data_IF_520201602057
#
_entry.id   IF_520201602057
#
_cell.length_a   1.000
_cell.length_b   1.000
_cell.length_c   1.000
_cell.angle_alpha   90.00
_cell.angle_beta   90.00
_cell.angle_gamma   90.00
#
_symmetry.space_group_name_H-M   'P 1'
#
loop_
_entity.id
_entity.type
_entity.pdbx_description
1 polymer ?
#
# COMPACT_ATOMS: atom_id res chain seq x y z
N UNK A 1 -15.65 10.36 -0.58
CA UNK A 1 -14.28 10.74 -1.04
C UNK A 1 -14.17 10.28 -1.94
N UNK A 2 -13.13 11.01 -2.90
CA UNK A 2 -12.86 11.00 -4.31
C UNK A 2 -11.66 9.38 -4.53
N UNK A 3 -11.74 8.93 -5.32
CA UNK A 3 -11.23 7.62 -5.47
C UNK A 3 -9.62 8.49 -6.37
N UNK A 4 -8.80 8.19 -6.15
CA UNK A 4 -7.83 8.44 -6.62
C UNK A 4 -7.53 7.72 -8.53
N UNK A 5 -7.56 8.09 -9.01
CA UNK A 5 -7.41 8.02 -10.55
C UNK A 5 -6.38 7.27 -10.86
N UNK A 6 -6.50 6.52 -11.75
CA UNK A 6 -5.21 5.27 -12.26
C UNK A 6 -3.95 6.65 -12.80
N UNK A 7 -3.92 7.30 -13.73
CA UNK A 7 -3.11 8.63 -13.54
C UNK A 7 -2.36 8.82 -12.56
N UNK A 8 -3.40 9.09 -11.68
CA UNK A 8 -2.47 9.65 -10.57
C UNK A 8 -1.30 8.50 -9.72
N UNK A 9 -1.98 7.31 -9.83
CA UNK A 9 -1.15 5.85 -9.69
C UNK A 9 -0.11 5.99 -10.61
N UNK A 10 0.11 6.04 -11.65
CA UNK A 10 0.75 6.03 -13.02
C UNK A 10 1.70 6.98 -12.47
N UNK A 11 1.76 8.42 -12.18
CA UNK A 11 2.19 9.35 -12.02
C UNK A 11 3.22 8.94 -11.06
N UNK A 12 2.81 8.10 -9.87
CA UNK A 12 3.66 7.67 -8.89
C UNK A 12 4.72 6.69 -9.21
N UNK A 13 4.33 5.36 -9.97
CA UNK A 13 4.91 4.40 -10.39
C UNK A 13 6.22 5.30 -11.02
N UNK A 14 5.85 6.10 -12.43
CA UNK A 14 7.01 6.99 -13.23
C UNK A 14 8.10 7.82 -12.05
N UNK A 15 7.45 8.62 -11.15
CA UNK A 15 8.08 9.86 -10.50
C UNK A 15 9.10 8.49 -9.50
N UNK A 16 9.13 7.07 -8.97
CA UNK A 16 9.61 6.54 -7.92
C UNK A 16 10.41 5.61 -8.92
N UNK A 17 10.14 4.60 -9.80
CA UNK A 17 10.62 4.02 -10.77
C UNK A 17 11.83 4.59 -11.25
N UNK A 18 11.77 6.14 -11.90
CA UNK A 18 11.88 6.70 -12.53
C UNK A 18 13.40 7.68 -12.25
N UNK A 19 13.48 7.25 -10.34
CA UNK A 19 15.19 7.87 -10.36
C UNK A 19 15.93 7.19 -10.54
N UNK A 20 17.13 7.66 -10.98
CA UNK A 20 18.37 7.30 -11.30
C UNK A 20 19.55 7.22 -10.33
N UNK A 21 19.12 8.53 -9.13
CA UNK A 21 19.94 9.50 -8.55
C UNK A 21 19.73 8.66 -7.34
N UNK A 22 20.85 7.55 -6.05
CA UNK A 22 20.73 7.12 -5.06
C UNK A 22 20.05 8.19 -4.29
N UNK A 23 20.79 9.43 -4.00
CA UNK A 23 20.35 10.68 -3.15
C UNK A 23 19.20 11.47 -3.10
N UNK A 24 18.51 10.53 -4.62
CA UNK A 24 16.90 11.35 -4.75
C UNK A 24 15.93 9.61 -3.87
N UNK A 25 16.55 8.93 -4.57
CA UNK A 25 15.91 7.47 -3.39
C UNK A 25 15.71 7.75 -2.30
N UNK A 26 17.48 8.49 -1.39
CA UNK A 26 17.05 8.53 -0.47
C UNK A 26 16.23 9.59 0.14
N UNK A 27 15.91 10.25 -0.39
CA UNK A 27 15.18 11.63 -0.21
C UNK A 27 13.61 11.22 0.15
N UNK A 28 13.22 10.34 -1.16
CA UNK A 28 11.94 9.43 -1.03
C UNK A 28 11.88 8.71 0.50
N UNK A 29 12.89 7.88 0.05
CA UNK A 29 12.88 7.03 1.46
C UNK A 29 12.21 8.21 2.83
N UNK A 30 13.10 8.68 2.59
CA UNK A 30 13.34 9.76 3.86
C UNK A 30 12.08 10.45 4.27
N UNK A 31 11.41 10.68 2.96
CA UNK A 31 9.81 11.48 2.91
C UNK A 31 8.70 10.57 3.67
N UNK A 32 8.68 9.21 2.97
CA UNK A 32 7.85 8.37 3.47
C UNK A 32 8.16 8.18 5.39
N UNK A 33 9.41 8.20 5.74
CA UNK A 33 9.49 8.18 6.84
C UNK A 33 9.13 9.54 8.27
N UNK A 34 8.87 10.69 7.35
CA UNK A 34 8.66 11.91 8.05
C UNK A 34 7.59 11.92 7.80
N UNK A 35 6.56 11.52 7.00
CA UNK A 35 4.87 11.93 6.59
C UNK A 35 4.51 10.35 7.66
N UNK A 36 4.42 9.31 7.36
CA UNK A 36 4.29 8.27 7.87
C UNK A 36 5.23 7.69 8.61
N UNK A 37 5.88 7.77 9.88
CA UNK A 37 6.94 7.10 10.59
C UNK A 37 6.45 5.86 11.29
N UNK A 38 5.60 5.70 11.37
CA UNK A 38 5.25 4.74 12.38
C UNK A 38 4.41 3.00 11.76
N UNK A 39 3.72 4.02 10.88
CA UNK A 39 2.89 2.91 9.57
C UNK A 39 4.07 2.73 8.70
N UNK A 40 4.69 3.52 8.14
CA UNK A 40 6.03 3.16 7.16
C UNK A 40 7.24 2.01 8.17
N UNK A 41 7.64 2.26 9.80
CA UNK A 41 8.25 1.39 10.19
C UNK A 41 7.94 0.30 10.73
N UNK A 42 6.59 0.72 10.38
CA UNK A 42 5.71 -1.27 10.42
C UNK A 42 5.47 -2.34 9.66
N UNK A 43 5.52 -1.32 8.21
CA UNK A 43 5.31 -1.70 7.16
C UNK A 43 7.32 -2.42 7.17
N UNK A 44 7.84 -1.99 7.54
CA UNK A 44 9.62 -2.24 6.93
C UNK A 44 9.96 -3.42 8.13
N UNK A 45 9.72 -3.63 9.20
CA UNK A 45 9.77 -4.19 10.22
C UNK A 45 8.53 -5.79 9.81
N UNK A 46 7.43 -5.73 8.93
CA UNK A 46 6.66 -6.50 8.83
C UNK A 46 7.51 -7.16 7.63
N UNK A 47 8.81 -6.72 6.60
CA UNK A 47 8.99 -7.49 5.25
C UNK A 47 10.72 -7.35 6.05
N UNK A 48 11.21 -7.39 6.83
CA UNK A 48 12.73 -7.42 7.33
C UNK A 48 12.94 -9.01 7.45
N UNK A 49 12.27 -10.05 7.80
CA UNK A 49 12.65 -11.29 7.19
C UNK A 49 12.28 -11.95 6.16
N UNK A 50 11.76 -11.66 5.09
CA UNK A 50 11.73 -11.91 3.66
C UNK A 50 12.79 -11.68 2.66
N UNK A 51 12.83 -12.33 1.62
CA UNK A 51 14.30 -12.29 0.76
C UNK A 51 14.63 -10.85 0.50
N UNK A 52 15.77 -10.54 0.13
CA UNK A 52 16.07 -8.86 -0.20
C UNK A 52 15.49 -8.43 -1.39
N UNK A 53 15.00 -9.37 -2.43
CA UNK A 53 14.49 -8.90 -3.23
C UNK A 53 12.74 -8.63 -2.93
N UNK A 54 12.16 -9.21 -2.15
CA UNK A 54 10.79 -8.99 -1.50
C UNK A 54 11.11 -7.82 -0.36
N UNK A 55 11.86 -7.38 -0.66
CA UNK A 55 11.80 -6.29 0.60
C UNK A 55 12.14 -5.13 -0.32
N UNK A 56 13.26 -5.44 -1.26
CA UNK A 56 13.15 -4.03 -2.65
C UNK A 56 12.21 -3.71 -3.26
N UNK A 57 11.50 -5.01 -3.60
CA UNK A 57 10.09 -4.41 -3.93
C UNK A 57 8.72 -3.96 -3.17
N UNK A 58 8.82 -4.50 -1.55
CA UNK A 58 7.97 -3.65 -1.04
C UNK A 58 8.11 -2.74 -0.79
N UNK A 59 9.14 -2.29 -0.27
CA UNK A 59 9.84 -0.68 0.26
C UNK A 59 9.23 0.15 -1.25
N UNK A 60 10.09 -0.49 -2.81
CA UNK A 60 9.24 0.38 -3.70
C UNK A 60 7.88 0.54 -3.80
N UNK A 61 6.72 -0.47 -3.71
CA UNK A 61 5.71 -0.46 -3.28
C UNK A 61 5.26 0.63 -2.11
N UNK A 62 5.59 0.65 -1.75
CA UNK A 62 5.54 1.00 0.33
C UNK A 62 5.69 3.02 -0.29
N UNK A 63 6.55 3.21 -1.10
CA UNK A 63 6.90 4.33 -1.83
C UNK A 63 5.67 5.09 -3.07
N UNK A 64 5.81 4.08 -4.18
CA UNK A 64 4.84 4.62 -4.68
C UNK A 64 3.19 4.86 -4.34
N UNK A 65 2.73 3.65 -3.16
CA UNK A 65 1.24 4.02 -2.52
C UNK A 65 1.36 5.09 -1.91
N UNK A 66 2.35 5.34 -1.21
CA UNK A 66 2.53 6.73 -0.08
C UNK A 66 2.19 7.96 -0.82
N UNK A 67 2.96 8.00 -2.56
CA UNK A 67 2.81 9.00 -2.97
C UNK A 67 1.77 9.52 -3.57
N UNK A 68 1.24 8.12 -4.08
CA UNK A 68 -0.25 8.07 -4.83
C UNK A 68 -1.20 8.50 -4.21
N UNK A 69 -1.30 8.12 -2.56
CA UNK A 69 -2.41 8.86 -1.46
C UNK A 69 -1.87 10.13 -0.94
N UNK A 70 -0.46 10.61 -1.32
CA UNK A 70 -0.35 12.08 -1.05
C UNK A 70 -0.43 13.04 -2.61
N UNK A 71 -0.29 12.61 -3.46
CA UNK A 71 -0.95 13.53 -4.53
C UNK A 71 -1.86 13.54 -4.88
N UNK A 72 -3.30 12.81 -4.16
CA UNK A 72 -4.79 13.22 -3.94
C UNK A 72 -5.08 13.86 -3.24
N UNK A 73 -4.35 13.20 -1.75
CA UNK A 73 -5.41 14.16 -0.60
C UNK A 73 -4.12 14.76 0.26
N UNK A 74 -4.63 15.96 0.20
CA UNK A 74 -3.69 16.82 0.91
C UNK A 74 -3.99 16.62 2.52
N UNK A 75 -2.38 17.23 3.07
CA UNK A 75 -2.29 17.08 4.68
C UNK A 75 -2.85 15.45 5.02
N UNK A 76 -2.82 14.38 4.66
CA UNK A 76 -2.24 13.07 5.18
C UNK A 76 -1.59 13.38 6.94
N UNK A 77 -2.56 13.08 7.86
CA UNK A 77 -1.89 13.25 9.09
C UNK A 77 -0.98 11.87 9.03
N UNK A 78 0.13 11.94 10.13
CA UNK A 78 1.06 10.41 10.23
C UNK A 78 -0.45 9.52 10.96
N UNK A 79 -0.17 8.42 11.17
CA UNK A 79 -1.16 7.25 11.65
C UNK A 79 0.63 6.98 12.74
N UNK A 80 -0.64 7.06 14.34
CA UNK A 80 0.51 6.97 15.69
C UNK A 80 0.76 5.33 15.37
N UNK A 81 1.66 4.67 16.34
CA UNK A 81 1.75 3.21 16.34
C UNK A 81 0.85 2.68 17.47
N UNK A 82 0.50 3.09 18.20
CA UNK A 82 -0.89 2.70 18.66
C UNK A 82 -1.99 2.17 17.65
N UNK A 83 -2.54 2.97 16.98
CA UNK A 83 -3.53 3.00 15.85
C UNK A 83 -2.58 1.84 15.14
N UNK A 84 -1.48 1.84 14.56
CA UNK A 84 -1.25 0.90 13.75
C UNK A 84 -1.53 -0.56 14.14
N UNK A 85 -0.99 -0.56 15.61
CA UNK A 85 -0.83 -1.94 15.92
C UNK A 85 -2.45 -2.17 16.35
N UNK A 86 -3.71 -1.19 16.89
CA UNK A 86 -5.10 -1.63 16.71
C UNK A 86 -5.97 -1.91 15.88
N UNK A 87 -5.35 -1.38 14.72
CA UNK A 87 -5.51 -1.58 13.15
C UNK A 87 -5.39 -2.73 12.52
N UNK A 88 -4.01 -3.29 13.18
CA UNK A 88 -3.73 -4.52 12.56
C UNK A 88 -4.26 -5.42 13.00
N UNK A 89 -4.57 -5.76 14.29
CA UNK A 89 -5.07 -6.43 15.41
C UNK A 89 -6.46 -6.79 14.74
N UNK A 90 -7.10 -5.70 14.64
CA UNK A 90 -8.57 -5.65 14.24
C UNK A 90 -8.80 -6.28 12.76
N UNK A 91 -7.83 -6.50 11.83
CA UNK A 91 -7.91 -6.80 10.49
C UNK A 91 -7.33 -8.47 10.83
N UNK A 92 -6.57 -9.07 11.99
CA UNK A 92 -6.02 -10.31 11.86
C UNK A 92 -6.84 -11.47 11.19
N UNK A 93 -7.69 -11.59 11.64
CA UNK A 93 -8.79 -12.54 10.53
C UNK A 93 -8.99 -12.48 9.17
N UNK A 94 -8.61 -11.25 9.02
CA UNK A 94 -9.07 -10.94 7.32
C UNK A 94 -7.82 -11.23 6.73
N UNK A 95 -6.55 -11.30 7.32
CA UNK A 95 -4.93 -11.38 6.60
C UNK A 95 -4.85 -12.81 6.85
N UNK A 96 -5.82 -13.66 7.98
CA UNK A 96 -5.46 -15.17 7.82
C UNK A 96 -6.06 -15.72 6.52
N UNK A 97 -7.49 -15.35 6.47
CA UNK A 97 -7.95 -15.86 4.52
C UNK A 97 -7.17 -15.26 3.90
N UNK A 98 -6.26 -14.07 3.87
CA UNK A 98 -5.48 -13.69 2.35
C UNK A 98 -4.55 -14.69 2.18
N UNK A 99 -3.87 -15.18 3.51
CA UNK A 99 -2.94 -16.66 3.18
C UNK A 99 -3.47 -17.70 2.19
N UNK A 100 -4.90 -17.87 2.08
CA UNK A 100 -5.42 -18.92 1.21
C UNK A 100 -5.36 -17.84 -0.55
N UNK A 101 -5.06 -17.13 -0.36
CA UNK A 101 -5.53 -16.19 -1.42
C UNK A 101 -5.71 -16.91 -3.09
N UNK A 102 -6.32 -16.65 -4.27
CA UNK A 102 -6.55 -17.33 -4.84
C UNK A 102 -7.51 -15.96 -6.43
N UNK A 103 -7.31 -16.41 -7.19
CA UNK A 103 -8.17 -15.86 -8.53
C UNK A 103 -9.54 -15.25 -8.11
N UNK A 104 -10.16 -16.46 -7.93
CA UNK A 104 -11.44 -15.80 -7.35
C UNK A 104 -11.73 -14.68 -5.80
N UNK A 105 -10.75 -14.89 -5.01
CA UNK A 105 -10.41 -13.80 -3.99
C UNK A 105 -9.79 -12.96 -4.79
N UNK A 106 -9.48 -12.80 -5.20
CA UNK A 106 -8.60 -11.58 -6.09
C UNK A 106 -9.68 -10.51 -7.11
N UNK A 107 -10.73 -11.43 -7.40
CA UNK A 107 -11.76 -10.86 -8.14
C UNK A 107 -12.75 -10.21 -7.11
N UNK A 108 -13.18 -11.18 -6.15
CA UNK A 108 -13.67 -10.66 -5.19
C UNK A 108 -13.10 -9.00 -4.55
N UNK A 109 -12.04 -9.14 -4.20
CA UNK A 109 -11.82 -7.87 -3.84
C UNK A 109 -11.44 -7.11 -4.84
N UNK A 110 -11.66 -7.13 -6.09
CA UNK A 110 -11.12 -6.16 -7.21
C UNK A 110 -12.57 -5.47 -7.42
N UNK A 111 -13.86 -6.37 -6.89
CA UNK A 111 -15.45 -6.06 -7.06
C UNK A 111 -15.42 -5.10 -5.68
N UNK A 112 -15.04 -5.81 -4.73
CA UNK A 112 -15.17 -4.56 -3.50
C UNK A 112 -14.87 -3.76 -3.17
N UNK A 113 -13.27 -3.66 -4.22
CA UNK A 113 -12.60 -2.50 -4.17
C UNK A 113 -13.68 -1.11 -5.16
N UNK A 114 -13.77 -1.60 -6.10
CA UNK A 114 -14.83 -1.07 -7.09
C UNK A 114 -15.92 -0.18 -6.75
N UNK A 115 -16.47 -1.18 -5.20
CA UNK A 115 -17.42 -0.34 -4.84
C UNK A 115 -17.77 0.67 -3.84
N UNK A 116 -16.23 0.71 -3.25
CA UNK A 116 -16.44 1.50 -1.63
C UNK A 116 -14.37 1.51 -1.52
N UNK A 117 -13.50 1.14 -1.97
CA UNK A 117 -12.35 1.35 -2.29
C UNK A 117 -11.57 2.25 -2.88
N UNK A 118 -10.17 2.11 -3.56
CA UNK A 118 -9.66 2.61 -4.15
C UNK A 118 -8.58 1.50 -5.27
N UNK A 119 -9.72 1.25 -6.25
CA UNK A 119 -9.70 0.25 -7.55
C UNK A 119 -8.23 0.49 -8.32
N UNK A 120 -7.68 1.43 -8.10
CA UNK A 120 -6.22 1.41 -9.36
C UNK A 120 -5.39 1.10 -8.46
N UNK A 121 -5.60 1.29 -6.86
CA UNK A 121 -4.60 1.39 -5.92
C UNK A 121 -4.17 -0.32 -5.70
N UNK A 122 -5.78 -1.07 -5.79
CA UNK A 122 -5.75 -2.29 -5.48
C UNK A 122 -4.97 -3.13 -6.74
N UNK A 123 -5.40 -2.67 -7.69
CA UNK A 123 -5.43 -3.49 -9.04
C UNK A 123 -3.70 -2.82 -9.30
N UNK A 124 -3.06 -2.19 -9.07
CA UNK A 124 -1.67 -2.11 -8.70
C UNK A 124 -1.16 -3.43 -8.13
N UNK A 125 -1.09 -3.17 -6.86
CA UNK A 125 -0.65 -4.49 -6.08
C UNK A 125 -0.72 -5.30 -6.65
N UNK A 126 -2.05 -5.84 -7.15
CA UNK A 126 -2.39 -7.39 -7.60
C UNK A 126 -1.63 -7.61 -8.88
N UNK A 127 -1.32 -6.60 -9.64
CA UNK A 127 -0.94 -6.80 -11.10
C UNK A 127 1.15 -6.85 -10.62
N UNK A 128 1.34 -5.70 -9.68
CA UNK A 128 2.59 -6.04 -9.53
C UNK A 128 3.10 -7.39 -8.85
N UNK A 129 2.17 -7.47 -7.77
CA UNK A 129 2.67 -9.01 -7.07
C UNK A 129 2.02 -10.43 -7.79
N UNK A 130 1.31 -10.28 -8.66
CA UNK A 130 0.70 -11.15 -9.33
C UNK A 130 0.34 -11.55 -10.32
N UNK A 131 0.51 -10.46 -11.20
CA UNK A 131 0.15 -10.97 -12.63
C UNK A 131 1.60 -10.50 -14.01
N UNK A 132 2.57 -10.00 -13.08
CA UNK A 132 4.05 -9.45 -13.60
C UNK A 132 4.47 -10.88 -13.76
N UNK A 133 4.75 -11.86 -14.55
CA UNK A 133 5.56 -12.65 -14.63
C UNK A 133 7.25 -12.64 -15.24
N UNK A 134 7.53 -11.18 -15.17
CA UNK A 134 8.82 -10.68 -15.47
C UNK A 134 9.49 -10.26 -14.37
N UNK A 135 8.64 -9.81 -12.69
CA UNK A 135 9.55 -9.49 -11.47
C UNK A 135 10.70 -10.45 -11.64
N UNK A 136 11.73 -9.64 -11.30
CA UNK A 136 13.18 -10.03 -11.13
C UNK A 136 13.43 -9.33 -10.09
N UNK A 137 13.73 -10.28 -8.56
CA UNK A 137 14.00 -11.30 -8.64
C UNK A 137 12.28 -11.96 -8.56
N UNK A 138 12.62 -13.37 -8.58
CA UNK A 138 11.08 -13.71 -8.62
C UNK A 138 10.30 -14.24 -7.41
N UNK A 139 9.57 -13.54 -6.73
CA UNK A 139 9.04 -14.10 -5.68
C UNK A 139 8.96 -15.20 -5.27
N UNK A 140 8.78 -15.99 -4.09
CA UNK A 140 7.79 -17.22 -3.39
C UNK A 140 6.74 -16.93 -3.43
N UNK A 141 5.75 -17.82 -3.57
CA UNK A 141 4.03 -17.47 -3.80
C UNK A 141 4.02 -17.08 -2.22
N UNK A 142 4.77 -17.55 -1.24
CA UNK A 142 4.00 -17.27 0.03
C UNK A 142 4.37 -15.74 0.35
N UNK A 143 5.92 -15.20 -0.25
CA UNK A 143 6.20 -13.94 0.23
C UNK A 143 5.34 -12.55 -0.99
N UNK A 144 4.65 -13.28 -2.00
CA UNK A 144 3.86 -12.32 -2.76
C UNK A 144 2.51 -11.98 -2.10
N UNK A 145 2.19 -13.30 -1.13
CA UNK A 145 0.91 -13.23 0.17
C UNK A 145 0.80 -12.37 1.22
N UNK A 146 2.06 -12.32 1.44
CA UNK A 146 2.31 -11.40 2.57
C UNK A 146 2.99 -9.88 2.31
N UNK A 147 3.35 -9.85 1.13
CA UNK A 147 4.15 -8.39 0.65
C UNK A 147 2.48 -7.87 0.24
N UNK A 148 1.28 -8.74 -0.50
CA UNK A 148 -0.26 -8.28 -1.02
C UNK A 148 -0.75 -7.85 1.01
N UNK A 149 -0.54 -8.72 1.84
CA UNK A 149 -1.17 -8.17 3.55
C UNK A 149 -0.17 -6.78 3.58
N UNK A 150 0.78 -7.00 3.67
CA UNK A 150 1.27 -5.61 3.95
C UNK A 150 0.72 -4.63 3.21
N UNK A 151 1.13 -4.65 1.89
CA UNK A 151 0.78 -3.82 1.14
C UNK A 151 -1.10 -3.27 1.51
N UNK A 152 -1.49 -4.19 1.53
CA UNK A 152 -3.58 -4.11 1.69
C UNK A 152 -3.59 -3.40 2.79
N UNK A 153 -3.14 -3.46 4.14
CA UNK A 153 -3.18 -3.11 5.07
C UNK A 153 -2.89 -1.30 5.21
N UNK A 154 -1.36 -1.00 4.50
CA UNK A 154 -1.02 0.01 4.12
C UNK A 154 -1.90 0.53 3.91
N UNK A 155 -2.40 0.55 2.52
CA UNK A 155 -3.30 1.67 1.46
C UNK A 155 -4.77 1.43 2.75
N UNK A 156 -5.00 0.30 3.36
CA UNK A 156 -6.31 0.55 4.03
C UNK A 156 -6.05 1.85 4.91
N UNK A 157 -5.11 1.96 6.12
CA UNK A 157 -5.05 2.76 6.72
C UNK A 157 -4.46 4.28 6.24
N UNK A 158 -3.98 4.47 5.12
CA UNK A 158 -4.07 5.47 4.56
C UNK A 158 -5.47 5.98 3.81
N UNK A 159 -6.04 5.14 3.62
CA UNK A 159 -7.37 5.27 3.14
C UNK A 159 -8.49 5.99 4.24
N UNK A 160 -8.40 4.80 5.71
CA UNK A 160 -8.95 5.71 6.41
C UNK A 160 -8.73 6.60 6.95
N UNK A 161 -7.45 7.32 7.28
CA UNK A 161 -6.85 8.69 7.50
C UNK A 161 -7.52 9.53 6.48
N UNK A 162 -7.12 9.47 5.19
CA UNK A 162 -7.99 10.43 4.06
C UNK A 162 -9.58 10.24 4.35
N UNK A 163 -10.11 9.44 4.57
CA UNK A 163 -11.76 9.80 5.01
C UNK A 163 -11.73 10.40 6.68
N UNK A 164 -10.75 10.54 7.27
CA UNK A 164 -11.33 11.01 8.80
C UNK A 164 -11.73 12.54 8.32
N UNK A 165 -10.42 13.00 7.09
CA UNK A 165 -10.96 14.42 6.55
C UNK A 165 -12.11 14.44 5.62
N UNK A 166 -12.86 13.72 5.40
CA UNK A 166 -14.00 13.99 4.42
C UNK A 166 -14.89 14.72 5.67
N UNK A 167 -15.32 15.78 5.59
CA UNK A 167 -16.66 16.61 6.37
C UNK A 167 -17.48 16.36 6.54
N UNK A 168 -17.82 14.87 7.73
CA UNK A 168 -19.25 14.49 8.48
C UNK A 168 -20.32 15.72 7.80
N UNK A 169 -21.11 15.36 6.56
CA UNK A 169 -21.72 15.87 5.89
C UNK A 169 -23.58 15.28 6.26
N UNK A 170 -23.38 16.38 8.00
CA UNK A 170 -24.58 16.12 8.99
C UNK A 170 -25.61 15.69 8.03
N UNK A 171 -26.22 14.25 8.28
CA UNK A 171 -27.39 13.84 8.21
C UNK A 171 -28.48 14.65 8.96
N UNK A 172 -29.01 16.04 8.62
CA UNK A 172 -30.48 16.01 9.05
C UNK A 172 -31.49 15.78 8.86
#
# INVERSE_FOLDING_TARGET
MDRIPFQTVQNSIDDICGITEESDLEKASQHLFDVQPDLAGFFMEFIEDMSEGAQDLGFMMALILNRSFEDQYKDLRAMTEEEVISRFEKNEAEFEKYLALNDDMIADLQAKSAAEGQPEILNYIIEELFMSPELEPSLAANEQVHLFIICKFFVDCLHELANEKAPELVRH
#
